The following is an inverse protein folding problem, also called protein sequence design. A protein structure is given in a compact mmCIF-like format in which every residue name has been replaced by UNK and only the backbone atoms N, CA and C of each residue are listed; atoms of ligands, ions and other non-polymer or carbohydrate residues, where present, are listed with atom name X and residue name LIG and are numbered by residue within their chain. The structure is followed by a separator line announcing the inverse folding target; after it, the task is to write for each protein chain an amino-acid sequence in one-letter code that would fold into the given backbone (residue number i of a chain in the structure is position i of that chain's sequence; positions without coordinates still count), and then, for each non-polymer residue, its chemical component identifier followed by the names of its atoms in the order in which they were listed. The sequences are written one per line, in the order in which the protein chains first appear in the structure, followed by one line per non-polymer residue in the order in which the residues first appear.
data_IF_819124280524
#
_entry.id   IF_819124280524
#
_cell.length_a   1.000
_cell.length_b   1.000
_cell.length_c   1.000
_cell.angle_alpha   90.00
_cell.angle_beta   90.00
_cell.angle_gamma   90.00
#
_symmetry.space_group_name_H-M   'P 1'
#
loop_
_entity.id
_entity.type
_entity.pdbx_description
1 polymer ?
#
# COMPACT_ATOMS: atom_id res chain seq x y z
N UNK A 1 25.97 -3.44 17.47
CA UNK A 1 26.04 -4.41 16.00
C UNK A 1 24.81 -4.48 15.66
N UNK A 2 24.18 -3.84 14.27
CA UNK A 2 22.58 -5.17 14.61
C UNK A 2 22.40 -6.14 13.66
N UNK A 3 21.90 -6.97 13.54
CA UNK A 3 22.08 -7.95 13.19
C UNK A 3 21.65 -7.70 11.89
N UNK A 4 22.03 -8.68 10.88
CA UNK A 4 21.94 -8.80 9.28
C UNK A 4 19.84 -9.37 9.50
N UNK A 5 19.44 -8.26 8.89
CA UNK A 5 17.98 -8.29 9.03
C UNK A 5 17.64 -9.45 7.88
N UNK A 6 17.19 -10.65 7.90
CA UNK A 6 17.04 -11.44 7.01
C UNK A 6 15.94 -10.89 5.47
N UNK A 7 16.58 -10.91 4.43
CA UNK A 7 15.30 -10.11 3.51
C UNK A 7 13.99 -11.09 3.89
N UNK A 8 12.80 -9.88 3.43
CA UNK A 8 11.62 -10.52 3.02
C UNK A 8 11.52 -11.55 2.40
N UNK A 9 10.76 -12.28 2.09
CA UNK A 9 10.17 -13.60 0.73
C UNK A 9 10.15 -12.38 -0.26
N UNK A 10 9.83 -10.96 -0.64
CA UNK A 10 9.07 -10.31 -1.50
C UNK A 10 10.51 -10.29 -2.06
N UNK A 11 11.59 -9.56 -1.08
CA UNK A 11 12.54 -8.81 -1.48
C UNK A 11 13.65 -10.17 -2.45
N UNK A 12 13.30 -11.26 -1.65
CA UNK A 12 14.40 -12.13 -2.24
C UNK A 12 14.10 -12.40 -3.33
N UNK A 13 12.30 -12.54 -3.87
CA UNK A 13 11.99 -12.98 -5.52
C UNK A 13 12.31 -11.48 -5.97
N UNK A 14 12.41 -10.19 -5.57
CA UNK A 14 12.91 -9.16 -6.56
C UNK A 14 14.24 -9.31 -6.98
N UNK A 15 15.27 -9.90 -5.85
CA UNK A 15 16.38 -9.95 -6.31
C UNK A 15 17.01 -10.97 -7.88
N UNK A 16 15.62 -11.72 -7.32
CA UNK A 16 16.04 -12.78 -8.78
C UNK A 16 15.77 -12.38 -10.22
N UNK A 17 15.11 -11.25 -9.94
CA UNK A 17 14.79 -10.41 -11.20
C UNK A 17 15.77 -9.76 -11.76
N UNK A 18 16.76 -9.34 -10.46
CA UNK A 18 18.14 -8.59 -11.07
C UNK A 18 19.47 -9.44 -11.67
N UNK A 19 18.85 -10.97 -12.16
CA UNK A 19 19.87 -11.65 -12.63
C UNK A 19 19.47 -10.65 -14.18
N UNK A 20 18.45 -10.38 -14.57
CA UNK A 20 18.66 -9.68 -15.62
C UNK A 20 18.09 -8.22 -15.64
N UNK A 21 19.13 -7.93 -16.83
CA UNK A 21 19.23 -6.26 -16.81
C UNK A 21 17.88 -5.78 -17.83
N UNK A 22 17.09 -4.95 -17.02
CA UNK A 22 15.83 -4.66 -17.52
C UNK A 22 15.87 -2.97 -18.03
N UNK A 23 15.07 -2.38 -19.39
CA UNK A 23 15.42 -1.07 -19.41
C UNK A 23 14.67 -0.49 -18.55
N UNK A 24 14.92 1.13 -18.39
CA UNK A 24 13.99 1.62 -17.62
C UNK A 24 12.46 1.41 -17.51
N UNK A 25 12.20 1.60 -18.47
CA UNK A 25 10.49 1.46 -19.39
C UNK A 25 9.89 0.12 -18.40
N UNK A 26 10.94 -1.14 -18.05
CA UNK A 26 10.04 -2.27 -17.54
C UNK A 26 10.11 -2.43 -16.78
N UNK A 27 10.92 -1.01 -15.76
CA UNK A 27 10.99 -1.01 -14.52
C UNK A 27 10.34 0.13 -13.76
N UNK A 28 9.83 0.65 -14.68
CA UNK A 28 8.42 1.46 -14.37
C UNK A 28 7.41 0.63 -14.72
N UNK A 29 6.81 -0.05 -15.40
CA UNK A 29 6.10 -0.84 -15.68
C UNK A 29 5.45 -1.97 -14.52
N UNK A 30 6.45 -2.59 -13.99
CA UNK A 30 6.61 -3.18 -12.59
C UNK A 30 6.50 -2.92 -11.59
N UNK A 31 6.49 -1.45 -11.27
CA UNK A 31 6.38 -0.72 -10.25
C UNK A 31 4.84 -0.25 -10.43
N UNK A 32 4.12 -0.01 -11.57
CA UNK A 32 3.04 0.46 -12.01
C UNK A 32 2.02 -1.21 -11.74
N UNK A 33 2.97 -2.03 -11.97
CA UNK A 33 1.51 -3.48 -11.66
C UNK A 33 1.53 -3.64 -10.34
N UNK A 34 2.78 -3.24 -9.50
CA UNK A 34 2.55 -3.43 -7.99
C UNK A 34 1.85 -2.70 -7.27
N UNK A 35 2.34 -1.22 -7.80
CA UNK A 35 1.28 -0.38 -7.44
C UNK A 35 -0.32 -0.49 -7.55
N UNK A 36 -0.70 -1.21 -8.83
CA UNK A 36 -2.05 -1.44 -8.89
C UNK A 36 -2.86 -2.22 -8.28
N UNK A 37 -1.74 -3.68 -7.90
CA UNK A 37 -2.34 -4.09 -7.36
C UNK A 37 -2.21 -4.51 -5.55
N UNK A 38 -1.65 -3.61 -4.84
CA UNK A 38 -1.58 -3.32 -3.88
C UNK A 38 -3.25 -1.76 -3.40
N UNK A 39 -3.40 -1.18 -4.69
CA UNK A 39 -4.74 -0.35 -4.67
C UNK A 39 -6.01 -1.22 -5.16
N UNK A 40 -6.32 -2.34 -5.55
CA UNK A 40 -7.16 -2.85 -5.71
C UNK A 40 -7.02 -4.24 -4.28
N UNK A 41 -6.30 -4.84 -3.51
CA UNK A 41 -6.13 -5.05 -2.23
C UNK A 41 -6.96 -3.81 -1.44
N UNK A 42 -6.40 -2.52 -1.41
CA UNK A 42 -6.71 -1.85 -0.52
C UNK A 42 -8.13 -1.46 -0.93
N UNK A 43 -8.69 -1.51 -1.93
CA UNK A 43 -10.39 -1.15 -2.29
C UNK A 43 -11.19 -1.94 -2.56
N UNK A 44 -10.96 -3.20 -2.37
CA UNK A 44 -11.64 -4.14 -1.69
C UNK A 44 -11.63 -4.51 -0.47
N UNK A 45 -10.74 -4.25 0.48
CA UNK A 45 -10.50 -4.14 2.15
C UNK A 45 -11.69 -2.77 2.57
N UNK A 46 -11.76 -1.65 1.69
CA UNK A 46 -12.35 -0.36 1.81
C UNK A 46 -13.55 -1.05 1.80
N UNK A 47 -14.32 -1.79 0.43
CA UNK A 47 -15.28 -2.09 0.33
C UNK A 47 -16.09 -2.97 1.54
N UNK A 48 -15.16 -4.13 1.77
CA UNK A 48 -15.91 -5.05 2.93
C UNK A 48 -15.80 -4.52 4.25
N UNK A 49 -15.00 -3.32 4.61
CA UNK A 49 -15.24 -2.24 6.10
C UNK A 49 -16.60 -1.59 5.88
N UNK A 50 -16.27 -1.07 4.74
CA UNK A 50 -17.86 0.04 4.47
C UNK A 50 -19.56 -1.22 4.78
N UNK A 51 -19.37 -2.23 4.21
CA UNK A 51 -20.37 -3.08 4.34
C UNK A 51 -20.29 -3.75 5.46
N UNK A 52 -19.20 -3.92 6.84
CA UNK A 52 -19.23 -4.84 7.80
C UNK A 52 -19.59 -3.41 8.61
N UNK A 53 -19.35 -2.27 8.82
CA UNK A 53 -19.60 -1.65 9.51
C UNK A 53 -20.65 -0.37 9.63
N UNK A 54 -21.52 -0.94 7.86
CA UNK A 54 -23.02 -0.21 7.99
C UNK A 54 -22.25 1.56 7.33
N UNK A 55 -21.00 1.91 6.64
CA UNK A 55 -20.78 2.85 6.81
C UNK A 55 -21.45 3.54 5.18
N UNK A 56 -22.15 5.04 5.13
CA UNK A 56 -23.00 5.34 4.66
C UNK A 56 -21.96 6.90 3.90
N UNK A 57 -22.81 7.40 2.93
CA UNK A 57 -22.27 9.06 2.73
C UNK A 57 -22.20 10.07 3.92
N UNK A 58 -22.67 9.43 4.84
CA UNK A 58 -23.25 10.68 5.70
C UNK A 58 -21.79 10.60 6.97
N UNK A 59 -21.34 8.58 6.89
CA UNK A 59 -20.62 8.70 7.65
C UNK A 59 -18.66 9.69 7.17
N UNK A 60 -18.67 9.54 5.58
CA UNK A 60 -17.39 9.48 4.80
C UNK A 60 -17.54 11.83 5.10
N UNK A 61 -18.92 11.59 5.18
CA UNK A 61 -18.80 13.60 5.45
C UNK A 61 -18.64 13.64 6.54
N UNK A 62 -18.69 13.31 7.54
CA UNK A 62 -18.34 13.81 9.51
C UNK A 62 -16.82 13.47 9.13
N UNK A 63 -16.49 12.40 8.45
CA UNK A 63 -14.86 12.11 8.41
C UNK A 63 -13.66 13.20 8.01
N UNK A 64 -15.02 13.85 6.71
CA UNK A 64 -14.17 14.93 5.93
C UNK A 64 -14.01 16.03 6.23
N UNK A 65 -15.16 16.04 7.38
CA UNK A 65 -15.16 17.80 8.41
C UNK A 65 -14.59 17.42 9.86
N UNK A 66 -13.79 15.73 9.98
CA UNK A 66 -13.33 15.79 11.17
C UNK A 66 -11.70 16.41 11.16
N UNK A 67 -11.48 16.65 12.57
CA UNK A 67 -9.90 16.53 12.89
C UNK A 67 -9.36 15.96 13.60
N UNK A 68 -9.55 14.55 13.39
CA UNK A 68 -9.06 13.88 14.11
C UNK A 68 -7.34 13.07 13.48
N UNK A 69 -6.69 14.87 13.44
CA UNK A 69 -5.59 14.80 13.20
C UNK A 69 -4.35 14.89 14.55
N UNK A 70 -3.09 13.86 14.25
CA UNK A 70 -2.36 13.97 15.28
C UNK A 70 -1.82 15.04 16.11
N UNK A 71 -2.09 15.31 17.62
CA UNK A 71 -1.97 16.43 18.11
C UNK A 71 -0.58 16.90 18.13
N UNK A 72 0.01 18.15 17.65
CA UNK A 72 1.13 18.86 17.44
C UNK A 72 2.29 19.29 18.71
N UNK A 73 2.77 17.93 18.82
CA UNK A 73 3.71 17.94 20.05
C UNK A 73 5.42 19.17 19.67
N UNK A 74 5.14 20.27 21.00
CA UNK A 74 6.19 21.17 20.12
C UNK A 74 7.88 20.51 20.79
#
# INVERSE_FOLDING_TARGET
MVAPTKLTNLQLELLQTFAYSLPDEQLVEIRTLLAQYFLDKTDAEMDRLVNENGWDQSTFDAWAKGHERTVYKP
#
